data_IF_849412845784
#
_entry.id   IF_849412845784
#
_cell.length_a   1.000
_cell.length_b   1.000
_cell.length_c   1.000
_cell.angle_alpha   90.00
_cell.angle_beta   90.00
_cell.angle_gamma   90.00
#
_symmetry.space_group_name_H-M   'P 1'
#
loop_
_entity.id
_entity.type
_entity.pdbx_description
1 polymer ?
#
# COMPACT_ATOMS: atom_id res chain seq x y z
N UNK A 1 25.12 22.50 -2.73
CA UNK A 1 23.54 22.20 -2.44
C UNK A 1 23.33 21.12 -3.81
N UNK A 2 23.75 21.97 -5.33
CA UNK A 2 23.19 21.02 -6.35
C UNK A 2 24.44 19.46 -6.38
N UNK A 3 25.70 19.63 -6.36
CA UNK A 3 26.02 18.22 -6.28
C UNK A 3 25.35 16.90 -5.15
N UNK A 4 24.92 17.54 -4.15
CA UNK A 4 24.61 16.78 -3.36
C UNK A 4 22.74 16.12 -4.02
N UNK A 5 22.07 16.89 -4.16
CA UNK A 5 20.69 16.60 -5.32
C UNK A 5 21.14 15.70 -6.11
N UNK A 6 22.03 15.96 -7.02
CA UNK A 6 22.39 15.30 -8.42
C UNK A 6 22.66 13.97 -7.98
N UNK A 7 23.34 13.68 -6.81
CA UNK A 7 23.99 12.40 -6.18
C UNK A 7 22.82 11.54 -5.34
N UNK A 8 21.69 11.99 -4.64
CA UNK A 8 20.81 11.53 -4.05
C UNK A 8 19.43 11.87 -4.21
N UNK A 9 18.98 12.63 -5.35
CA UNK A 9 17.77 13.46 -5.68
C UNK A 9 17.07 12.03 -6.37
N UNK A 10 17.45 10.73 -6.73
CA UNK A 10 16.56 10.20 -7.23
C UNK A 10 15.77 8.76 -5.74
N UNK A 11 16.94 9.03 -4.54
CA UNK A 11 15.60 8.88 -3.33
C UNK A 11 14.13 9.34 -3.18
N UNK A 12 14.06 10.82 -3.52
CA UNK A 12 12.93 11.30 -3.22
C UNK A 12 11.81 10.90 -4.49
N UNK A 13 12.04 9.37 -5.29
CA UNK A 13 11.47 9.11 -6.08
C UNK A 13 10.23 7.91 -5.06
N UNK A 14 10.73 8.08 -3.84
CA UNK A 14 10.38 6.88 -3.10
C UNK A 14 9.09 7.20 -2.47
N UNK A 15 8.74 8.99 -2.52
CA UNK A 15 7.74 9.40 -2.72
C UNK A 15 6.52 8.76 -3.47
N UNK A 16 6.64 8.50 -4.73
CA UNK A 16 5.85 7.89 -5.27
C UNK A 16 4.94 6.67 -4.55
N UNK A 17 5.29 6.41 -3.39
CA UNK A 17 4.40 5.38 -2.97
C UNK A 17 3.60 5.67 -2.32
N UNK A 18 3.47 6.90 -1.34
CA UNK A 18 2.84 7.46 -0.62
C UNK A 18 1.83 8.51 -1.55
N UNK A 19 1.77 8.79 -2.82
CA UNK A 19 1.60 9.33 -4.06
C UNK A 19 0.37 8.07 -4.44
N UNK A 20 0.72 7.11 -4.65
CA UNK A 20 0.05 5.71 -4.94
C UNK A 20 -1.19 5.50 -4.17
N UNK A 21 -1.06 5.53 -2.72
CA UNK A 21 -1.49 5.61 -1.74
C UNK A 21 -2.16 6.40 -1.84
N UNK A 22 -2.38 7.49 -2.04
CA UNK A 22 -3.73 9.21 -2.09
C UNK A 22 -4.55 8.62 -2.81
N UNK A 23 -4.07 8.16 -4.36
CA UNK A 23 -4.58 7.73 -5.48
C UNK A 23 -5.79 6.46 -5.11
N UNK A 24 -5.22 5.61 -4.17
CA UNK A 24 -6.40 4.69 -3.53
C UNK A 24 -7.27 5.40 -2.37
N UNK A 25 -6.61 6.06 -1.88
CA UNK A 25 -8.15 6.83 -0.85
C UNK A 25 -9.16 7.52 -1.65
N UNK A 26 -8.67 8.44 -2.83
CA UNK A 26 -9.58 8.86 -3.49
C UNK A 26 -10.73 7.87 -4.19
N UNK A 27 -10.34 7.20 -4.98
CA UNK A 27 -10.90 5.99 -4.99
C UNK A 27 -11.75 5.43 -4.33
N UNK A 28 -11.32 4.98 -3.17
CA UNK A 28 -12.12 4.65 -2.43
C UNK A 28 -13.18 5.09 -1.65
N UNK A 29 -12.64 6.90 -1.27
CA UNK A 29 -13.75 7.87 -1.52
C UNK A 29 -14.95 8.20 -2.19
N UNK A 30 -14.57 7.77 -3.20
CA UNK A 30 -15.72 8.18 -4.18
C UNK A 30 -16.12 6.70 -4.98
N UNK A 31 -16.30 5.49 -4.52
CA UNK A 31 -16.63 4.48 -4.37
C UNK A 31 -18.00 4.32 -3.95
N UNK A 32 -19.00 4.62 -4.93
CA UNK A 32 -20.90 4.25 -4.06
C UNK A 32 -20.84 3.42 -3.31
N UNK A 33 -22.41 2.73 -2.90
CA UNK A 33 -22.81 1.96 -1.78
C UNK A 33 -22.71 0.98 -2.90
N UNK A 34 -22.19 0.52 -4.16
CA UNK A 34 -22.51 -0.71 -4.64
C UNK A 34 -20.78 -1.61 -4.45
N UNK A 35 -20.28 -2.32 -3.52
CA UNK A 35 -18.95 -2.71 -3.25
C UNK A 35 -19.32 -3.90 -3.71
N UNK A 36 -18.19 -4.92 -3.74
CA UNK A 36 -18.13 -6.71 -3.84
C UNK A 36 -17.41 -6.37 -2.25
N UNK A 37 -18.17 -7.40 -1.30
CA UNK A 37 -18.24 -7.81 -0.35
C UNK A 37 -16.70 -8.86 0.08
N UNK A 38 -15.78 -8.48 0.16
CA UNK A 38 -14.54 -9.38 0.35
C UNK A 38 -14.31 -10.10 1.60
N UNK A 39 -15.40 -11.22 2.03
CA UNK A 39 -15.34 -12.31 2.72
C UNK A 39 -15.41 -13.50 2.36
N UNK A 40 -14.45 -14.60 3.16
CA UNK A 40 -14.84 -15.97 3.12
C UNK A 40 -15.35 -15.97 3.91
N UNK A 41 -16.65 -17.19 3.80
CA UNK A 41 -17.51 -18.26 4.83
C UNK A 41 -16.84 -18.43 6.71
N UNK A 42 -15.14 -18.77 6.09
CA UNK A 42 -14.42 -18.75 7.18
C UNK A 42 -14.04 -17.72 8.02
N UNK A 43 -14.04 -16.17 7.15
CA UNK A 43 -13.77 -15.08 8.28
C UNK A 43 -14.54 -15.09 9.34
N UNK A 44 -15.91 -15.24 8.75
CA UNK A 44 -17.06 -15.54 10.32
C UNK A 44 -16.75 -16.39 11.56
N UNK A 45 -15.82 -17.30 11.61
CA UNK A 45 -15.55 -18.11 12.46
C UNK A 45 -14.15 -17.91 13.16
N UNK A 46 -13.54 -16.68 12.23
CA UNK A 46 -11.71 -16.31 12.61
C UNK A 46 -11.94 -15.47 14.01
N UNK A 47 -11.84 -15.07 15.25
CA UNK A 47 -12.23 -14.27 15.86
C UNK A 47 -11.30 -12.97 15.90
N UNK A 48 -11.40 -11.62 15.22
CA UNK A 48 -10.72 -10.67 15.03
C UNK A 48 -9.94 -10.21 16.45
N UNK A 49 -8.78 -10.42 16.84
CA UNK A 49 -7.95 -9.55 17.65
C UNK A 49 -7.01 -8.85 17.18
N UNK A 50 -7.01 -7.96 18.10
CA UNK A 50 -6.28 -6.55 17.77
C UNK A 50 -4.91 -6.92 17.30
N UNK A 51 -4.19 -7.94 18.00
CA UNK A 51 -2.57 -7.82 17.75
C UNK A 51 -2.25 -8.42 15.99
N UNK A 52 -3.59 -8.96 15.55
CA UNK A 52 -3.20 -9.05 14.05
C UNK A 52 -2.81 -8.00 13.05
N UNK A 53 -3.00 -6.48 13.78
CA UNK A 53 -2.58 -5.50 13.10
C UNK A 53 -0.78 -5.58 12.66
N UNK A 54 -0.25 -6.49 13.64
CA UNK A 54 1.06 -6.01 13.88
C UNK A 54 1.77 -6.07 12.79
N UNK A 55 1.47 -7.97 12.52
CA UNK A 55 2.19 -8.22 11.06
C UNK A 55 1.90 -7.55 10.23
N UNK A 56 0.85 -7.02 9.93
CA UNK A 56 0.04 -6.14 8.53
C UNK A 56 0.54 -4.41 8.36
N UNK A 57 0.98 -3.92 9.51
CA UNK A 57 1.67 -2.71 9.52
C UNK A 57 3.72 -3.18 9.57
N UNK A 58 4.04 -3.95 10.00
CA UNK A 58 5.25 -3.96 10.03
C UNK A 58 5.90 -4.47 8.85
N UNK A 59 5.01 -4.69 7.77
CA UNK A 59 5.30 -4.69 6.26
C UNK A 59 5.92 -3.63 5.80
N UNK A 60 5.23 -2.26 6.17
CA UNK A 60 5.45 -0.65 5.64
C UNK A 60 6.93 -0.40 5.69
N UNK A 61 7.26 -0.68 7.15
CA UNK A 61 8.83 -0.05 7.19
C UNK A 61 9.91 -1.20 6.84
N UNK A 62 9.70 -2.16 6.21
CA UNK A 62 10.08 -2.82 5.61
C UNK A 62 10.22 -2.70 4.28
N UNK A 63 9.22 -2.28 3.65
CA UNK A 63 9.18 -1.39 2.23
C UNK A 63 9.82 -0.57 1.85
N UNK A 64 9.89 0.22 2.85
CA UNK A 64 10.79 1.89 2.68
C UNK A 64 12.21 1.70 3.34
N UNK A 65 12.42 0.76 4.37
CA UNK A 65 13.62 0.69 4.33
C UNK A 65 14.15 -0.94 3.11
N UNK A 66 13.67 -1.23 2.65
CA UNK A 66 14.42 -1.95 1.19
C UNK A 66 14.04 -1.27 0.16
N UNK A 67 13.73 -0.14 -0.11
CA UNK A 67 13.54 0.94 -0.86
C UNK A 67 14.64 1.72 -0.83
N UNK A 68 14.99 2.42 0.09
CA UNK A 68 16.27 3.36 0.80
C UNK A 68 17.79 2.27 0.82
N UNK A 69 17.84 1.13 1.15
CA UNK A 69 18.89 0.08 1.37
C UNK A 69 19.08 0.09 -0.46
N UNK A 70 17.90 -0.57 -1.10
CA UNK A 70 18.61 -0.20 -2.73
C UNK A 70 19.20 0.96 -3.46
N UNK A 71 18.69 1.68 -2.91
CA UNK A 71 18.97 3.54 -3.70
C UNK A 71 20.12 4.05 -2.35
N UNK A 72 20.82 3.59 -1.91
CA UNK A 72 21.71 3.62 -1.36
C UNK A 72 23.18 2.49 -2.26
N UNK A 73 22.66 1.32 -2.71
CA UNK A 73 23.82 0.28 -2.86
C UNK A 73 23.56 -0.07 -4.76
N UNK A 74 22.43 -0.07 -4.97
CA UNK A 74 22.36 -0.47 -6.28
C UNK A 74 21.25 0.27 -7.24
N UNK A 75 21.10 1.36 -7.70
CA UNK A 75 20.58 2.42 -8.24
C UNK A 75 19.61 1.66 -9.31
N UNK A 76 20.33 1.16 -9.90
CA UNK A 76 19.96 -0.04 -11.50
C UNK A 76 18.70 -0.75 -10.72
N UNK A 77 19.32 -1.39 -9.73
CA UNK A 77 17.92 -2.38 -8.94
C UNK A 77 16.99 -1.60 -8.72
N UNK A 78 17.30 0.05 -7.82
CA UNK A 78 16.23 0.59 -7.26
C UNK A 78 15.61 0.93 -7.90
N UNK A 79 15.50 1.54 -9.59
CA UNK A 79 14.94 2.13 -10.45
C UNK A 79 13.55 0.74 -10.97
N UNK A 80 14.41 -0.29 -11.07
CA UNK A 80 13.71 -1.59 -11.72
C UNK A 80 12.95 -1.69 -10.99
N UNK A 81 12.88 -1.89 -9.28
CA UNK A 81 12.21 -2.62 -8.26
C UNK A 81 11.07 -1.21 -8.25
N UNK A 82 11.35 -0.33 -8.28
CA UNK A 82 10.65 0.70 -8.42
C UNK A 82 9.42 1.19 -9.10
N UNK A 83 9.78 0.99 -10.22
CA UNK A 83 8.90 0.79 -11.63
C UNK A 83 8.08 -0.23 -11.76
N UNK A 84 8.74 -1.36 -11.29
CA UNK A 84 8.06 -2.84 -11.24
C UNK A 84 6.49 -2.45 -10.24
N UNK A 85 6.91 -2.19 -8.93
CA UNK A 85 6.02 -1.52 -7.79
C UNK A 85 4.86 -0.71 -8.24
N UNK A 86 5.45 0.68 -8.65
CA UNK A 86 4.76 1.41 -9.42
C UNK A 86 3.79 0.61 -10.41
N UNK A 87 4.10 0.11 -11.19
CA UNK A 87 2.99 -0.46 -12.35
C UNK A 87 2.16 -1.24 -11.43
N UNK A 88 2.64 -1.74 -11.07
CA UNK A 88 1.77 -3.30 -9.94
C UNK A 88 1.08 -2.77 -9.05
N UNK A 89 1.04 -1.52 -8.51
CA UNK A 89 0.03 -0.60 -7.76
C UNK A 89 -0.88 -0.28 -8.27
N UNK A 90 -0.35 0.59 -9.24
CA UNK A 90 -1.37 0.92 -10.71
C UNK A 90 -2.34 -0.17 -11.08
N UNK A 91 -1.88 -1.00 -11.48
CA UNK A 91 -2.89 -2.20 -12.31
C UNK A 91 -3.83 -2.56 -11.14
N UNK A 92 -3.36 -2.65 -9.66
CA UNK A 92 -4.33 -3.25 -8.80
C UNK A 92 -5.20 -1.62 -8.60
N UNK A 93 -5.15 -0.49 -8.44
CA UNK A 93 -6.01 0.68 -8.44
C UNK A 93 -6.95 0.35 -9.79
N UNK A 94 -6.80 -0.04 -10.77
CA UNK A 94 -7.26 0.07 -11.88
C UNK A 94 -8.15 -1.12 -11.48
N UNK A 95 -7.90 -2.17 -11.46
CA UNK A 95 -8.96 -3.21 -11.08
C UNK A 95 -9.94 -2.91 -9.88
N UNK A 96 -9.30 -2.18 -8.77
CA UNK A 96 -10.15 -1.97 -7.59
C UNK A 96 -11.11 -0.45 -8.27
N UNK A 97 -10.68 0.01 -9.40
CA UNK A 97 -11.35 1.25 -9.96
C UNK A 97 -12.84 0.31 -10.73
N UNK A 98 -12.75 -0.47 -11.07
CA UNK A 98 -13.58 -1.53 -11.92
C UNK A 98 -14.64 -2.58 -10.98
N UNK A 99 -13.73 -3.01 -10.09
CA UNK A 99 -14.34 -4.09 -9.27
C UNK A 99 -14.17 -3.43 -7.84
N UNK A 100 -14.60 -2.94 -7.25
CA UNK A 100 -14.11 -2.17 -5.87
C UNK A 100 -14.34 -3.02 -4.69
N UNK A 101 -13.85 -3.64 -3.77
CA UNK A 101 -14.04 -4.44 -2.95
C UNK A 101 -14.39 -3.87 -1.36
N UNK A 102 -14.89 -3.89 -0.77
CA UNK A 102 -15.07 -3.60 0.55
C UNK A 102 -15.22 -4.98 1.56
N UNK A 103 -14.38 -4.47 2.65
CA UNK A 103 -14.46 -5.39 4.03
C UNK A 103 -15.08 -4.57 5.24
N UNK A 104 -16.07 -5.05 5.42
CA UNK A 104 -16.84 -4.54 6.69
C UNK A 104 -15.88 -5.09 7.58
N UNK A 105 -15.12 -3.85 8.30
CA UNK A 105 -14.48 -3.93 9.62
C UNK A 105 -14.86 -4.10 10.70
N UNK A 106 -15.07 -4.60 11.67
CA UNK A 106 -15.84 -4.58 12.71
C UNK A 106 -15.51 -3.34 13.49
N UNK A 107 -16.60 -2.32 13.76
CA UNK A 107 -16.05 -1.48 14.53
C UNK A 107 -15.79 -1.58 15.55
N UNK A 108 -13.74 -0.86 16.38
CA UNK A 108 -13.70 -1.20 18.07
C UNK A 108 -14.58 -0.54 18.59
N UNK A 109 -15.81 -1.27 19.28
CA UNK A 109 -15.95 -0.83 20.11
C UNK A 109 -17.69 -1.17 20.84
N UNK A 110 -18.62 -2.13 19.79
CA UNK A 110 -19.55 -3.03 20.05
C UNK A 110 -19.21 -4.06 20.87
N UNK A 111 -19.77 -4.10 21.91
CA UNK A 111 -20.02 -5.63 23.03
C UNK A 111 -20.39 -6.14 22.03
N UNK A 112 -19.88 -7.51 22.17
CA UNK A 112 -20.60 -8.91 21.55
C UNK A 112 -21.92 -9.20 22.02
#
# INVERSE_FOLDING_TARGET
MKAFFQRWGHLLAILCIPLQGSIYVFLGSNTGSDVFYNYAWIDTQIPFIKEFIYPYISWMPILYLGFLYLGLTNKSLFWRTLITYNVGVMAANICFAVFPTYVPRPEVGEPS
#
